data_IF_654017091318
#
_entry.id   IF_654017091318
#
_cell.length_a   1.000
_cell.length_b   1.000
_cell.length_c   1.000
_cell.angle_alpha   90.00
_cell.angle_beta   90.00
_cell.angle_gamma   90.00
#
_symmetry.space_group_name_H-M   'P 1'
#
loop_
_entity.id
_entity.type
_entity.pdbx_description
1 polymer ?
#
# COMPACT_ATOMS: atom_id res chain seq x y z
N UNK A 1 -6.36 18.71 -30.10
CA UNK A 1 -5.36 18.72 -28.49
C UNK A 1 -5.73 17.67 -27.99
N UNK A 2 -5.16 16.47 -28.40
CA UNK A 2 -5.38 15.11 -27.05
C UNK A 2 -4.74 15.36 -26.05
N UNK A 3 -6.07 15.75 -24.92
CA UNK A 3 -5.33 15.36 -23.62
C UNK A 3 -4.98 14.23 -23.32
N UNK A 4 -3.56 14.12 -23.02
CA UNK A 4 -3.12 12.71 -22.03
C UNK A 4 -4.00 12.21 -21.25
N UNK A 5 -4.58 11.56 -21.22
CA UNK A 5 -5.12 10.54 -20.34
C UNK A 5 -4.05 10.66 -19.29
N UNK A 6 -4.18 10.61 -18.27
CA UNK A 6 -3.11 10.35 -16.98
C UNK A 6 -3.97 8.77 -16.45
N UNK A 7 -3.72 7.92 -16.72
CA UNK A 7 -3.88 6.93 -16.20
C UNK A 7 -3.89 6.66 -14.96
N UNK A 8 -4.75 6.26 -14.17
CA UNK A 8 -5.33 6.54 -12.53
C UNK A 8 -5.15 5.33 -12.26
N UNK A 9 -3.97 5.35 -10.88
CA UNK A 9 -3.56 3.77 -10.62
C UNK A 9 -3.50 4.05 -9.08
N UNK A 10 -4.12 3.11 -8.51
CA UNK A 10 -4.31 3.19 -7.00
C UNK A 10 -3.03 3.38 -6.74
N UNK A 11 -2.81 4.05 -5.27
CA UNK A 11 -2.14 4.32 -4.29
C UNK A 11 -2.77 3.57 -2.81
N UNK A 12 -1.86 2.84 -2.07
CA UNK A 12 -2.50 2.48 -0.77
C UNK A 12 -1.80 3.10 0.05
N UNK A 13 -2.70 3.59 1.45
CA UNK A 13 -2.56 3.86 2.82
C UNK A 13 -2.42 2.90 4.05
N UNK A 14 -1.18 2.53 4.06
CA UNK A 14 -0.53 1.81 5.54
C UNK A 14 -0.70 2.57 6.59
N UNK A 15 -0.77 2.14 7.70
CA UNK A 15 -0.62 2.71 8.96
C UNK A 15 0.99 2.40 9.12
N UNK A 16 1.55 3.22 9.76
CA UNK A 16 3.34 3.38 9.83
C UNK A 16 3.80 2.03 10.99
N UNK A 17 2.50 1.57 11.69
CA UNK A 17 2.42 0.54 13.38
C UNK A 17 2.18 -0.39 13.16
N UNK A 18 1.11 -0.57 12.49
CA UNK A 18 0.29 -1.72 12.30
C UNK A 18 0.39 -2.61 10.88
N UNK A 19 0.86 -1.55 9.83
CA UNK A 19 0.93 -2.25 8.71
C UNK A 19 -0.78 -2.56 7.77
N UNK A 20 -1.70 -1.85 8.69
CA UNK A 20 -2.94 -2.12 8.43
C UNK A 20 -3.37 -1.08 7.16
N UNK A 21 -4.34 -1.66 6.35
CA UNK A 21 -4.62 -0.60 4.80
C UNK A 21 -5.84 0.31 6.13
N UNK A 22 -5.09 1.76 5.52
CA UNK A 22 -6.31 3.08 6.47
C UNK A 22 -7.08 3.35 5.29
N UNK A 23 -6.81 2.93 3.85
CA UNK A 23 -7.36 3.72 2.84
C UNK A 23 -6.58 3.73 1.38
N UNK A 24 -7.69 3.71 0.29
CA UNK A 24 -6.64 3.80 -0.82
C UNK A 24 -7.12 5.07 -1.56
N UNK A 25 -5.93 5.17 -3.01
CA UNK A 25 -6.31 7.22 -3.38
C UNK A 25 -5.94 6.55 -4.78
N UNK A 26 -6.84 7.48 -5.11
CA UNK A 26 -6.09 7.37 -6.94
C UNK A 26 -4.76 8.53 -7.08
N UNK A 27 -3.78 8.04 -7.55
CA UNK A 27 -2.33 8.14 -8.41
C UNK A 27 -2.25 8.23 -9.41
N UNK A 28 -0.88 9.04 -9.88
CA UNK A 28 -0.13 8.69 -11.41
C UNK A 28 0.55 7.53 -11.18
N UNK A 29 0.70 7.17 -10.28
CA UNK A 29 1.22 5.74 -10.01
C UNK A 29 1.11 4.77 -8.93
N UNK A 30 1.20 3.77 -9.38
CA UNK A 30 0.90 2.71 -7.94
C UNK A 30 1.71 3.11 -7.03
N UNK A 31 1.74 3.44 -5.59
CA UNK A 31 2.29 3.97 -5.00
C UNK A 31 1.83 3.65 -3.39
N UNK A 32 2.95 3.29 -2.15
CA UNK A 32 2.44 3.02 -1.16
C UNK A 32 2.72 4.59 -0.15
N UNK A 33 1.64 5.00 1.06
CA UNK A 33 2.26 6.15 1.25
C UNK A 33 2.15 5.37 2.85
N UNK A 34 2.46 5.85 3.90
CA UNK A 34 2.19 5.47 5.54
C UNK A 34 1.80 6.82 6.18
N UNK A 35 0.64 6.22 6.75
CA UNK A 35 0.05 7.69 7.98
C UNK A 35 -0.62 6.64 9.26
N UNK A 36 -1.07 7.57 10.12
CA UNK A 36 -1.09 7.08 11.61
C UNK A 36 -2.68 6.58 11.52
N UNK A 37 -3.05 5.53 11.60
CA UNK A 37 -4.68 5.44 11.79
C UNK A 37 -5.24 5.47 13.29
N UNK A 38 -6.44 5.54 13.18
CA UNK A 38 -7.19 6.11 14.41
C UNK A 38 -7.32 5.58 15.68
N UNK A 39 -7.14 4.36 15.21
CA UNK A 39 -6.90 3.02 16.34
C UNK A 39 -5.60 3.48 17.32
N UNK A 40 -6.16 3.90 19.32
CA UNK A 40 -4.95 4.04 19.93
C UNK A 40 -4.55 2.81 20.34
N UNK A 41 -4.98 1.44 20.35
CA UNK A 41 -4.11 0.74 20.28
C UNK A 41 -2.65 -0.08 19.12
N UNK A 42 -3.52 0.58 18.25
CA UNK A 42 -2.32 -0.08 17.10
C UNK A 42 -0.48 0.37 17.49
N UNK A 43 -0.45 1.88 18.01
CA UNK A 43 0.93 2.18 18.41
C UNK A 43 1.57 1.22 19.30
N UNK A 44 0.66 0.34 20.14
CA UNK A 44 1.40 -0.57 20.96
C UNK A 44 1.90 -2.27 20.17
N UNK A 45 1.27 -2.41 19.14
CA UNK A 45 1.42 -3.71 18.77
C UNK A 45 2.96 -3.75 17.29
N UNK A 46 3.28 -2.78 17.59
CA UNK A 46 4.67 -2.69 16.62
C UNK A 46 6.54 -3.52 17.27
N UNK A 47 5.99 -3.84 18.05
CA UNK A 47 6.98 -4.85 18.70
C UNK A 47 6.49 -6.24 18.71
N UNK A 48 5.43 -6.91 17.97
CA UNK A 48 5.06 -8.31 18.01
C UNK A 48 5.09 -8.86 16.69
N UNK A 49 5.23 -8.51 15.56
CA UNK A 49 5.33 -9.04 14.14
C UNK A 49 6.50 -8.83 12.87
N UNK A 50 7.17 -9.66 12.89
CA UNK A 50 8.43 -9.26 12.29
C UNK A 50 7.69 -9.15 10.84
N UNK A 51 7.80 -8.69 10.03
CA UNK A 51 7.22 -8.62 8.54
C UNK A 51 7.56 -9.83 7.66
N UNK A 52 6.93 -10.96 7.35
CA UNK A 52 7.54 -11.93 6.31
C UNK A 52 7.29 -11.28 4.64
N UNK A 53 7.70 -10.80 4.35
CA UNK A 53 7.62 -10.42 2.67
C UNK A 53 7.44 -12.07 2.08
N UNK A 54 6.74 -12.41 1.58
CA UNK A 54 5.95 -13.06 1.06
C UNK A 54 6.23 -12.22 -1.05
N UNK A 55 7.60 -12.73 -1.36
CA UNK A 55 7.63 -12.21 -2.75
C UNK A 55 7.31 -13.52 -3.66
N UNK A 56 6.13 -13.75 -3.98
CA UNK A 56 6.11 -14.76 -4.95
C UNK A 56 4.29 -14.12 -5.57
N UNK A 57 4.76 -13.48 -6.98
CA UNK A 57 3.87 -13.90 -7.79
C UNK A 57 4.19 -13.44 -9.44
N UNK A 58 5.20 -13.67 -9.67
CA UNK A 58 5.79 -13.40 -10.88
C UNK A 58 6.50 -14.64 -11.46
N UNK A 59 5.71 -15.58 -11.60
CA UNK A 59 6.39 -16.57 -12.47
C UNK A 59 4.91 -16.64 -13.55
N UNK A 60 5.19 -16.67 -15.00
CA UNK A 60 4.72 -17.26 -16.38
C UNK A 60 3.44 -16.29 -16.68
N UNK A 61 3.76 -15.72 -18.07
CA UNK A 61 3.12 -15.45 -18.90
C UNK A 61 3.66 -14.99 -19.93
N UNK A 62 4.64 -16.15 -21.24
CA UNK A 62 5.24 -15.88 -22.39
C UNK A 62 5.75 -17.59 -22.63
N UNK A 63 4.70 -18.10 -23.10
CA UNK A 63 4.61 -19.11 -23.98
C UNK A 63 3.69 -18.94 -25.14
#
# INVERSE_FOLDING_TARGET
MSKAKSDVMLGTLLCKWCNEIVGELDTEKVTLYYTQCKDGACRAAVDKEGVGHNEQAMADAFL
#
